data_IF_925304063228
#
_entry.id   IF_925304063228
#
_cell.length_a   1.000
_cell.length_b   1.000
_cell.length_c   1.000
_cell.angle_alpha   90.00
_cell.angle_beta   90.00
_cell.angle_gamma   90.00
#
_symmetry.space_group_name_H-M   'P 1'
#
loop_
_entity.id
_entity.type
_entity.pdbx_description
1 polymer ?
#
# COMPACT_ATOMS: atom_id res chain seq x y z
N UNK A 1 15.60 9.93 9.76
CA UNK A 1 15.07 8.88 9.77
C UNK A 1 13.85 8.77 8.76
N UNK A 2 13.46 7.66 7.86
CA UNK A 2 12.79 7.60 6.88
C UNK A 2 11.83 7.11 7.88
N UNK A 3 10.46 7.35 7.72
CA UNK A 3 8.84 7.00 8.14
C UNK A 3 8.25 5.82 7.67
N UNK A 4 7.79 4.78 8.70
CA UNK A 4 6.98 3.68 7.73
C UNK A 4 5.56 4.01 8.39
N UNK A 5 4.88 4.04 7.76
CA UNK A 5 3.53 4.32 7.95
C UNK A 5 2.29 2.57 7.62
N UNK A 6 1.30 2.72 7.80
CA UNK A 6 0.27 1.68 7.83
C UNK A 6 -1.43 2.93 7.37
N UNK A 7 -1.60 2.24 6.74
CA UNK A 7 -2.68 3.04 5.33
C UNK A 7 -3.87 1.93 5.79
N UNK A 8 -4.88 2.08 6.88
CA UNK A 8 -6.42 1.16 7.18
C UNK A 8 -7.34 1.69 6.52
N UNK A 9 -8.28 1.28 6.36
CA UNK A 9 -9.49 1.55 6.48
C UNK A 9 -10.90 1.89 7.42
N UNK A 10 -9.78 0.65 8.45
CA UNK A 10 -10.66 0.79 10.43
C UNK A 10 -9.05 1.56 11.42
N UNK A 11 -9.80 1.79 12.28
CA UNK A 11 -8.82 2.69 13.24
C UNK A 11 -8.84 1.51 14.57
N UNK A 12 -9.13 0.08 13.95
CA UNK A 12 -9.09 -1.26 14.88
C UNK A 12 -7.67 -2.02 14.47
N UNK A 13 -6.86 -1.29 13.48
CA UNK A 13 -5.77 -2.26 13.40
C UNK A 13 -4.49 -1.73 14.46
N UNK A 14 -4.73 -1.79 15.47
CA UNK A 14 -4.15 -1.18 16.73
C UNK A 14 -2.71 -2.28 16.97
N UNK A 15 -2.44 -3.32 16.42
CA UNK A 15 -1.12 -4.10 16.06
C UNK A 15 -0.12 -3.30 15.56
N UNK A 16 -0.38 -2.77 14.61
CA UNK A 16 0.40 -2.14 13.59
C UNK A 16 1.19 -0.68 14.30
N UNK A 17 0.18 -0.05 15.55
CA UNK A 17 0.66 0.68 16.30
C UNK A 17 1.41 0.57 17.45
N UNK A 18 1.10 -0.76 18.02
CA UNK A 18 2.18 -1.76 18.79
C UNK A 18 3.60 -1.81 18.18
N UNK A 19 3.56 -2.47 16.95
CA UNK A 19 4.90 -2.40 15.84
C UNK A 19 5.26 -1.36 15.76
N UNK A 20 5.16 -0.22 16.22
CA UNK A 20 5.74 1.20 16.37
C UNK A 20 5.49 1.95 14.55
N UNK A 21 4.51 0.96 14.21
CA UNK A 21 4.15 1.92 12.73
C UNK A 21 3.13 3.10 12.90
N UNK A 22 3.20 4.53 12.01
CA UNK A 22 1.91 5.18 12.40
C UNK A 22 0.86 4.97 11.32
N UNK A 23 -0.47 5.01 12.02
CA UNK A 23 -1.51 4.05 11.20
C UNK A 23 -2.10 5.49 10.66
N UNK A 24 -2.49 5.17 9.30
CA UNK A 24 -3.17 6.45 8.97
C UNK A 24 -4.54 5.99 8.15
N UNK A 25 -5.45 6.55 9.00
CA UNK A 25 -6.61 5.61 8.30
C UNK A 25 -7.51 7.04 6.89
N UNK A 26 -7.46 5.72 6.30
CA UNK A 26 -7.91 6.28 4.46
C UNK A 26 -9.30 5.83 4.16
N UNK A 27 -10.10 6.90 3.47
CA UNK A 27 -11.24 6.76 3.21
C UNK A 27 -11.74 6.26 1.74
N UNK A 28 -12.43 5.27 1.20
CA UNK A 28 -12.50 5.98 -0.52
C UNK A 28 -12.59 6.59 -1.05
N UNK A 29 -12.99 7.79 -0.39
CA UNK A 29 -13.19 9.07 -0.86
C UNK A 29 -12.11 10.18 -1.08
N UNK A 30 -10.90 8.96 -0.14
CA UNK A 30 -9.63 10.20 0.45
C UNK A 30 -9.27 10.51 -1.18
N UNK A 31 -8.89 11.70 -1.27
CA UNK A 31 -8.13 12.74 -2.35
C UNK A 31 -6.45 11.41 -2.05
N UNK A 32 -6.18 10.76 -2.69
CA UNK A 32 -4.96 10.14 -2.84
C UNK A 32 -3.72 10.50 -3.21
N UNK A 33 -4.04 11.18 -4.08
CA UNK A 33 -2.81 11.85 -4.65
C UNK A 33 -1.82 12.88 -3.62
N UNK A 34 -3.23 14.02 -3.14
CA UNK A 34 -2.65 14.80 -2.12
C UNK A 34 -2.26 13.67 -0.78
N UNK A 35 -2.76 12.56 -0.63
CA UNK A 35 -2.03 12.07 0.62
C UNK A 35 -1.07 11.38 0.18
N UNK A 36 -0.67 10.76 -0.88
CA UNK A 36 0.84 10.71 -1.52
C UNK A 36 1.64 11.50 -1.47
N UNK A 37 1.26 13.17 -1.70
CA UNK A 37 1.96 14.30 -1.77
C UNK A 37 2.53 14.76 -0.20
N UNK A 38 1.38 14.40 1.02
CA UNK A 38 1.61 14.21 1.55
C UNK A 38 2.78 13.60 2.59
N UNK A 39 2.62 12.38 2.48
CA UNK A 39 3.88 11.23 2.88
C UNK A 39 4.74 11.50 2.03
N UNK A 40 4.94 12.15 1.24
CA UNK A 40 6.54 12.17 0.65
C UNK A 40 7.43 13.47 1.16
N UNK A 41 5.97 14.72 1.64
CA UNK A 41 7.00 15.56 2.39
C UNK A 41 7.30 15.48 3.78
N UNK A 42 6.37 14.25 4.34
CA UNK A 42 6.80 13.92 5.54
C UNK A 42 8.36 12.85 5.71
N UNK A 43 8.55 12.77 4.49
CA UNK A 43 9.60 11.11 4.44
C UNK A 43 9.17 10.38 4.94
N UNK A 44 8.26 10.12 3.96
CA UNK A 44 7.83 8.66 4.43
C UNK A 44 8.21 7.63 3.55
N UNK A 45 9.12 7.03 3.55
CA UNK A 45 9.88 5.94 2.64
C UNK A 45 8.88 4.34 2.02
N UNK A 46 8.14 3.69 3.57
CA UNK A 46 7.41 2.50 2.90
C UNK A 46 5.67 3.12 3.77
N UNK A 47 5.12 2.92 3.07
CA UNK A 47 3.72 2.50 3.12
C UNK A 47 3.14 1.27 2.83
N UNK A 48 2.49 0.54 3.42
CA UNK A 48 2.11 -0.69 4.25
C UNK A 48 0.53 -0.33 3.60
N UNK A 49 -0.22 -1.25 3.36
CA UNK A 49 -1.59 -0.87 2.59
C UNK A 49 -2.55 -1.93 2.94
N UNK A 50 -3.89 -1.52 3.68
CA UNK A 50 -4.35 -3.18 3.50
C UNK A 50 -4.83 -3.07 2.37
N UNK A 51 -5.46 -4.54 1.79
CA UNK A 51 -6.16 -4.66 0.52
C UNK A 51 -7.13 -3.70 0.67
N UNK A 52 -7.59 -3.82 1.61
CA UNK A 52 -9.17 -2.95 0.90
C UNK A 52 -8.92 -1.88 0.49
N UNK A 53 -7.71 -0.87 1.10
CA UNK A 53 -7.33 0.56 0.74
C UNK A 53 -6.84 0.23 -0.99
N UNK A 54 -5.80 -0.56 -1.07
CA UNK A 54 -5.10 -0.86 -2.03
C UNK A 54 -6.28 -1.46 -3.51
N UNK A 55 -7.25 -2.01 -2.89
CA UNK A 55 -8.62 -1.96 -3.88
C UNK A 55 -8.74 -0.81 -4.42
N UNK A 56 -9.07 0.07 -3.15
CA UNK A 56 -9.72 1.59 -3.50
C UNK A 56 -8.91 2.26 -4.30
N UNK A 57 -7.76 2.14 -4.52
CA UNK A 57 -6.64 3.18 -5.24
C UNK A 57 -5.69 1.83 -6.16
N UNK A 58 -6.19 1.18 -6.54
CA UNK A 58 -5.44 0.28 -7.26
C UNK A 58 -4.34 1.16 -8.14
N UNK A 59 -4.95 1.70 -9.19
CA UNK A 59 -4.38 2.67 -10.42
C UNK A 59 -3.13 3.77 -9.63
N UNK A 60 -3.61 4.48 -9.21
CA UNK A 60 -2.85 5.33 -8.46
C UNK A 60 -2.11 4.95 -7.70
N UNK A 61 -2.10 3.63 -7.07
CA UNK A 61 -0.80 3.28 -6.13
C UNK A 61 0.19 2.56 -7.32
N UNK A 62 -0.58 2.16 -8.18
CA UNK A 62 0.66 1.49 -9.12
C UNK A 62 1.05 2.49 -10.44
N UNK A 63 0.64 3.77 -10.22
CA UNK A 63 1.11 4.85 -10.56
C UNK A 63 2.79 5.23 -9.80
N UNK A 64 1.92 5.42 -8.81
CA UNK A 64 3.07 6.15 -7.71
C UNK A 64 4.56 5.34 -7.96
N UNK A 65 4.33 3.63 -7.52
CA UNK A 65 5.23 3.19 -7.23
C UNK A 65 6.58 3.15 -8.80
N UNK A 66 5.89 3.49 -9.43
CA UNK A 66 7.07 4.00 -10.54
C UNK A 66 8.01 5.42 -10.54
N UNK A 67 7.65 5.90 -9.74
CA UNK A 67 8.28 7.52 -9.50
C UNK A 67 8.94 8.01 -8.44
N UNK A 68 9.69 6.23 -7.25
CA UNK A 68 10.26 6.07 -6.40
C UNK A 68 10.05 7.12 -5.37
N UNK A 69 9.22 7.96 -5.31
CA UNK A 69 8.70 9.33 -4.24
C UNK A 69 8.65 8.05 -2.85
N UNK A 70 7.22 7.24 -2.92
CA UNK A 70 7.01 6.55 -1.93
C UNK A 70 6.81 4.70 -2.11
N UNK A 71 7.30 3.99 -1.47
CA UNK A 71 7.02 2.68 -1.94
C UNK A 71 5.55 2.01 -1.34
N UNK A 72 4.90 1.93 -2.41
CA UNK A 72 3.62 1.13 -1.33
C UNK A 72 3.56 -0.12 -1.52
N UNK A 73 3.49 -0.83 -0.15
CA UNK A 73 3.63 -2.62 0.18
C UNK A 73 2.37 -3.09 0.23
N UNK A 74 1.64 -3.82 -0.35
CA UNK A 74 0.16 -4.31 0.40
C UNK A 74 0.63 -5.53 1.95
N UNK A 75 -0.16 -5.66 2.64
CA UNK A 75 -0.07 -6.28 3.55
C UNK A 75 -1.34 -7.13 3.65
N UNK A 76 -1.46 -8.74 3.04
CA UNK A 76 -2.73 -9.31 3.23
C UNK A 76 -3.07 -9.46 4.58
N UNK A 77 -4.83 -9.47 4.52
CA UNK A 77 -5.20 -9.37 6.28
C UNK A 77 -5.43 -10.66 6.44
N UNK A 78 -5.48 -11.83 7.11
CA UNK A 78 -5.31 -13.28 7.75
C UNK A 78 -6.86 -13.34 7.40
N UNK A 79 -8.18 -12.56 7.55
CA UNK A 79 -9.31 -13.06 7.30
C UNK A 79 -10.17 -12.82 6.19
N UNK A 80 -9.69 -12.46 5.11
CA UNK A 80 -9.38 -12.50 4.00
C UNK A 80 -8.58 -12.46 3.00
N UNK A 81 -7.74 -13.47 2.74
CA UNK A 81 -6.05 -13.74 2.30
C UNK A 81 -6.45 -14.19 0.60
N UNK A 82 -7.07 -13.12 0.12
CA UNK A 82 -6.92 -13.37 -1.47
C UNK A 82 -6.02 -13.66 -2.35
N UNK A 83 -5.19 -13.92 -1.62
CA UNK A 83 -3.71 -14.04 -2.22
C UNK A 83 -3.22 -13.00 -3.00
N UNK A 84 -3.70 -11.62 -3.11
CA UNK A 84 -3.45 -10.30 -3.95
C UNK A 84 -1.91 -9.91 -3.93
N UNK A 85 -0.98 -10.26 -2.87
CA UNK A 85 0.49 -9.71 -2.93
C UNK A 85 0.94 -10.78 -3.77
N UNK A 86 0.48 -12.00 -3.46
CA UNK A 86 1.08 -13.21 -4.40
C UNK A 86 0.62 -12.96 -6.28
N UNK A 87 -0.49 -12.44 -6.37
CA UNK A 87 -1.04 -12.27 -7.63
C UNK A 87 0.05 -10.97 -8.21
N UNK A 88 -0.10 -9.61 -7.05
CA UNK A 88 0.81 -8.77 -7.87
C UNK A 88 2.22 -8.89 -7.67
N UNK A 89 2.82 -9.89 -7.53
CA UNK A 89 3.90 -10.41 -7.96
C UNK A 89 3.96 -10.84 -9.04
N UNK A 90 3.03 -11.70 -9.84
CA UNK A 90 2.92 -12.69 -10.95
C UNK A 90 2.84 -11.43 -11.84
N UNK A 91 1.40 -10.69 -11.55
CA UNK A 91 1.16 -9.61 -12.47
C UNK A 91 2.87 -8.54 -12.97
N UNK A 92 3.30 -8.49 -11.66
CA UNK A 92 4.83 -7.34 -12.05
C UNK A 92 5.87 -8.35 -12.71
N UNK A 93 6.11 -9.41 -12.42
CA UNK A 93 7.08 -10.52 -13.40
C UNK A 93 6.34 -10.73 -14.92
N UNK A 94 4.89 -10.71 -14.86
CA UNK A 94 4.47 -11.00 -16.42
C UNK A 94 4.83 -9.21 -17.01
N UNK A 95 4.65 -8.40 -16.24
CA UNK A 95 5.01 -6.89 -16.79
C UNK A 95 6.42 -6.92 -17.13
N UNK A 96 6.91 -7.38 -16.79
CA UNK A 96 8.61 -7.15 -16.55
C UNK A 96 9.50 -8.01 -17.38
N UNK A 97 8.61 -9.20 -17.45
CA UNK A 97 9.63 -10.26 -18.08
C UNK A 97 8.58 -10.89 -19.90
N UNK A 98 7.35 -10.86 -19.54
CA UNK A 98 6.58 -11.14 -20.68
C UNK A 98 6.11 -12.53 -20.45
N UNK A 99 6.20 -13.08 -19.36
CA UNK A 99 5.98 -14.64 -18.78
C UNK A 99 5.45 -14.51 -17.63
N UNK A 100 4.09 -15.23 -17.99
CA UNK A 100 2.72 -15.97 -17.08
C UNK A 100 3.57 -16.73 -16.10
N UNK A 101 3.68 -16.33 -15.06
CA UNK A 101 4.18 -17.14 -13.96
C UNK A 101 2.87 -18.02 -13.22
N UNK A 102 2.84 -19.17 -13.47
CA UNK A 102 1.01 -19.79 -12.67
C UNK A 102 1.93 -20.55 -11.03
#
# INVERSE_FOLDING_TARGET
MSRVIYLSEHSSDGVMSILGMDVVNVKKQTDFKHLVRDLSQKRVSIAFVSEVVYKWFKEDINSYNSDFEVTFIVLPNDTDHQQLGQHRLSELVEDAVGIKVK
#
